data_IF_351424704700
#
_entry.id   IF_351424704700
#
_cell.length_a   1.000
_cell.length_b   1.000
_cell.length_c   1.000
_cell.angle_alpha   90.00
_cell.angle_beta   90.00
_cell.angle_gamma   90.00
#
_symmetry.space_group_name_H-M   'P 1'
#
loop_
_entity.id
_entity.type
_entity.pdbx_description
1 polymer ?
#
# COMPACT_ATOMS: atom_id res chain seq x y z
N UNK A 1 -10.38 -3.65 -15.65
CA UNK A 1 -11.04 -2.43 -14.29
C UNK A 1 -10.51 -2.30 -13.51
N UNK A 2 -10.18 -0.96 -12.73
CA UNK A 2 -9.05 -0.60 -11.83
C UNK A 2 -9.56 -0.61 -10.75
N UNK A 3 -8.51 -0.89 -9.48
CA UNK A 3 -9.56 -0.64 -8.24
C UNK A 3 -8.10 0.02 -7.41
N UNK A 4 -8.88 0.61 -6.17
CA UNK A 4 -7.86 1.40 -5.78
C UNK A 4 -7.91 0.34 -4.54
N UNK A 5 -6.61 -0.11 -4.00
CA UNK A 5 -6.15 -0.39 -2.54
C UNK A 5 -5.86 0.58 -2.22
N UNK A 6 -6.38 0.71 -0.80
CA UNK A 6 -5.48 1.96 0.36
C UNK A 6 -5.42 1.09 1.42
N UNK A 7 -3.83 0.92 1.91
CA UNK A 7 -3.45 0.52 2.94
C UNK A 7 -3.43 1.61 4.10
N UNK A 8 -4.74 1.90 4.85
CA UNK A 8 -4.83 2.70 5.53
C UNK A 8 -4.07 3.28 7.04
N UNK A 9 -3.45 4.46 6.92
CA UNK A 9 -3.05 4.80 8.11
C UNK A 9 -2.91 6.50 8.14
N UNK A 10 -4.44 6.40 8.13
CA UNK A 10 -4.88 8.10 7.51
C UNK A 10 -4.08 8.88 6.52
N UNK A 11 -3.22 10.43 7.28
CA UNK A 11 -2.65 10.92 6.48
C UNK A 11 -1.26 10.39 6.05
N UNK A 12 -0.96 9.35 6.43
CA UNK A 12 0.21 8.27 5.99
C UNK A 12 0.03 6.90 4.80
N UNK A 13 -1.30 7.51 4.17
CA UNK A 13 -1.75 5.93 3.93
C UNK A 13 -1.18 6.14 2.67
N UNK A 14 -0.73 4.45 1.81
CA UNK A 14 -0.24 4.23 0.64
C UNK A 14 -1.22 3.69 -0.07
N UNK A 15 -1.41 4.61 -1.00
CA UNK A 15 -2.21 3.90 -2.28
C UNK A 15 -2.05 3.29 -3.14
N UNK A 16 -2.48 1.75 -3.55
CA UNK A 16 -1.99 0.71 -5.24
C UNK A 16 -3.49 0.76 -6.31
N UNK A 17 -2.77 1.25 -7.19
CA UNK A 17 -3.94 0.99 -8.02
C UNK A 17 -3.84 -0.34 -8.80
N UNK A 18 -4.10 -1.72 -8.70
CA UNK A 18 -4.66 -2.24 -9.26
C UNK A 18 -5.51 -2.61 -10.99
N UNK A 19 -4.58 -2.97 -11.82
CA UNK A 19 -5.58 -3.42 -12.83
C UNK A 19 -6.07 -4.83 -13.14
N UNK A 20 -7.61 -5.03 -13.09
CA UNK A 20 -8.25 -6.50 -12.96
C UNK A 20 -8.43 -7.09 -14.61
N UNK A 21 -7.89 -6.15 -15.55
CA UNK A 21 -8.26 -6.74 -17.14
C UNK A 21 -6.95 -7.70 -17.31
N UNK A 22 -7.57 -8.57 -18.21
CA UNK A 22 -6.82 -9.50 -18.13
C UNK A 22 -5.69 -8.96 -19.40
N UNK A 23 -4.57 -9.68 -19.10
CA UNK A 23 -2.96 -9.42 -19.74
C UNK A 23 -2.66 -8.06 -19.02
N UNK A 24 -2.96 -7.38 -18.31
CA UNK A 24 -2.17 -6.33 -18.10
C UNK A 24 -2.32 -6.48 -16.34
N UNK A 25 -0.57 -6.97 -15.91
CA UNK A 25 -0.31 -7.18 -14.56
C UNK A 25 1.14 -6.23 -14.17
N UNK A 26 -0.10 -4.99 -14.57
CA UNK A 26 0.87 -3.81 -13.48
C UNK A 26 -0.13 -3.21 -11.69
N UNK A 27 1.06 -3.18 -11.12
CA UNK A 27 0.47 -2.28 -9.89
C UNK A 27 1.06 -0.64 -10.02
N UNK A 28 0.02 -0.33 -9.81
CA UNK A 28 0.88 1.55 -9.39
C UNK A 28 0.91 1.49 -7.55
N UNK A 29 1.98 2.13 -7.52
CA UNK A 29 2.27 2.75 -5.99
C UNK A 29 2.37 3.98 -5.83
N UNK A 30 1.34 4.89 -5.29
CA UNK A 30 1.47 6.34 -5.15
C UNK A 30 1.43 6.19 -3.64
N UNK A 31 2.56 7.73 -4.11
CA UNK A 31 2.87 8.41 -2.33
C UNK A 31 1.67 9.58 -1.64
N UNK A 32 1.53 9.28 -0.64
CA UNK A 32 0.13 9.61 -0.11
C UNK A 32 1.30 11.72 -0.14
N UNK A 33 2.44 11.36 0.00
CA UNK A 33 2.98 12.63 -0.17
C UNK A 33 2.57 13.55 -1.25
N UNK A 34 2.35 13.25 -2.28
CA UNK A 34 2.00 14.18 -3.89
C UNK A 34 1.07 14.86 -3.10
N UNK A 35 1.51 16.57 -3.77
CA UNK A 35 0.57 17.70 -3.72
C UNK A 35 -0.02 17.52 -4.86
N UNK A 36 -1.67 17.55 -4.02
CA UNK A 36 -2.62 18.45 -5.17
C UNK A 36 -2.46 20.10 -4.88
N UNK A 37 -2.11 20.52 -5.37
CA UNK A 37 -2.00 22.40 -5.36
C UNK A 37 -1.43 22.40 -3.52
N UNK A 38 -1.82 22.79 -2.69
CA UNK A 38 -1.63 22.83 -1.29
C UNK A 38 -1.80 21.35 -0.59
N UNK A 39 -2.54 20.67 -0.44
CA UNK A 39 -2.91 19.79 0.05
C UNK A 39 -2.06 18.12 -0.34
N UNK A 40 -1.43 17.45 0.24
CA UNK A 40 -0.94 16.15 -0.09
C UNK A 40 -2.32 14.98 -0.33
N UNK A 41 -2.21 14.01 -0.97
CA UNK A 41 -2.73 13.21 -1.40
C UNK A 41 -3.03 12.67 -0.07
N UNK A 42 -2.43 12.22 0.92
CA UNK A 42 -2.58 11.34 2.00
C UNK A 42 -4.24 12.56 2.86
N UNK A 43 -3.44 13.74 2.89
CA UNK A 43 -4.41 14.50 3.95
C UNK A 43 -6.14 14.88 3.23
N UNK A 44 -5.67 14.86 1.89
CA UNK A 44 -7.00 14.75 1.02
C UNK A 44 -7.53 13.46 1.52
N UNK A 45 -7.27 12.29 1.30
CA UNK A 45 -7.87 10.84 1.75
C UNK A 45 -8.34 11.25 3.02
N UNK A 46 -8.43 12.44 3.86
CA UNK A 46 -9.04 12.28 5.30
C UNK A 46 -10.01 13.26 5.48
N UNK A 47 -9.77 14.26 4.27
CA UNK A 47 -10.87 15.34 4.33
C UNK A 47 -11.79 15.23 3.85
N UNK A 48 -12.29 14.15 3.19
CA UNK A 48 -13.06 14.07 2.01
C UNK A 48 -13.67 12.45 1.73
N UNK A 49 -14.96 12.18 2.16
CA UNK A 49 -15.38 10.54 1.20
C UNK A 49 -14.76 10.09 0.32
N UNK A 50 -14.81 8.62 0.53
CA UNK A 50 -13.66 8.19 -0.65
C UNK A 50 -14.53 8.24 -1.72
N UNK A 51 -15.59 8.34 -2.33
CA UNK A 51 -16.22 8.62 -2.89
C UNK A 51 -15.64 10.00 -4.29
N UNK A 52 -15.64 11.20 -3.11
CA UNK A 52 -14.85 12.00 -3.62
C UNK A 52 -13.49 11.88 -3.57
N UNK A 53 -12.86 11.69 -2.80
CA UNK A 53 -11.50 11.29 -3.04
C UNK A 53 -11.44 10.35 -4.21
N UNK A 54 -11.73 9.39 -5.12
CA UNK A 54 -11.90 8.63 -6.15
C UNK A 54 -11.72 9.49 -6.90
N UNK A 55 -13.12 10.17 -7.18
CA UNK A 55 -13.33 11.54 -7.91
C UNK A 55 -11.61 12.16 -8.41
N UNK A 56 -11.10 12.87 -7.42
CA UNK A 56 -9.82 13.62 -7.30
C UNK A 56 -8.79 12.68 -7.89
N UNK A 57 -8.47 11.57 -7.44
CA UNK A 57 -7.53 10.53 -7.48
C UNK A 57 -7.41 10.52 -9.14
N UNK A 58 -8.87 10.32 -9.63
CA UNK A 58 -8.95 9.55 -10.93
C UNK A 58 -8.88 11.22 -12.28
N UNK A 59 -8.91 12.21 -11.76
CA UNK A 59 -8.72 13.49 -12.05
C UNK A 59 -7.53 13.67 -12.37
N UNK A 60 -6.52 13.45 -10.73
CA UNK A 60 -5.64 13.98 -10.98
C UNK A 60 -4.63 13.58 -12.02
N UNK A 61 -4.52 11.68 -11.64
CA UNK A 61 -3.53 11.05 -12.29
C UNK A 61 -4.11 10.89 -14.03
N UNK A 62 -5.06 11.00 -14.00
CA UNK A 62 -5.81 10.55 -15.54
C UNK A 62 -6.40 9.35 -15.47
N UNK A 63 -6.60 8.50 -14.52
CA UNK A 63 -6.54 7.06 -14.41
C UNK A 63 -8.03 6.78 -13.48
N UNK A 64 -9.03 6.47 -14.36
CA UNK A 64 -10.45 6.05 -14.00
C UNK A 64 -10.52 4.84 -12.93
N UNK A 65 -10.74 5.26 -12.06
CA UNK A 65 -10.92 4.73 -10.12
C UNK A 65 -12.13 4.49 -10.08
N UNK A 66 -13.25 3.64 -9.93
CA UNK A 66 -14.69 3.34 -9.62
C UNK A 66 -14.30 2.70 -8.03
N UNK A 67 -13.72 1.49 -8.14
CA UNK A 67 -13.91 0.32 -6.82
C UNK A 67 -12.41 0.83 -6.38
N UNK A 68 -12.65 0.15 -5.06
CA UNK A 68 -11.92 0.26 -4.44
C UNK A 68 -11.92 -0.39 -2.83
N UNK A 69 -10.40 -0.74 -2.01
CA UNK A 69 -10.36 -1.86 -1.17
C UNK A 69 -9.74 -1.16 -0.30
N UNK A 70 -10.30 -0.74 1.48
CA UNK A 70 -9.37 -0.26 2.41
C UNK A 70 -8.79 -1.09 3.12
N UNK A 71 -7.19 -1.41 3.51
CA UNK A 71 -6.90 -2.10 4.52
C UNK A 71 -6.74 -1.43 5.82
N UNK A 72 -7.29 -1.31 6.73
CA UNK A 72 -6.62 -0.45 8.03
C UNK A 72 -5.18 -0.98 8.62
N UNK A 73 -4.02 -0.48 8.84
CA UNK A 73 -3.11 -0.63 9.49
C UNK A 73 -3.51 -1.44 10.84
N UNK A 74 -4.34 -0.85 11.48
CA UNK A 74 -4.49 -1.14 12.89
C UNK A 74 -5.82 -1.94 12.92
N UNK A 75 -6.30 -2.70 11.93
CA UNK A 75 -7.24 -4.16 11.41
C UNK A 75 -5.65 -5.24 11.04
N UNK A 76 -4.78 -4.95 10.49
CA UNK A 76 -4.06 -5.66 10.03
C UNK A 76 -2.81 -5.97 11.34
N UNK A 77 -2.76 -5.25 12.12
CA UNK A 77 -1.77 -5.44 13.30
C UNK A 77 -2.09 -6.33 14.26
N UNK A 78 -3.94 -6.18 14.20
CA UNK A 78 -5.17 -7.01 15.02
C UNK A 78 -4.67 -8.33 14.67
N UNK A 79 -5.05 -8.46 13.11
CA UNK A 79 -4.90 -9.94 12.39
C UNK A 79 -3.64 -10.43 12.80
N UNK A 80 -2.46 -9.59 12.34
CA UNK A 80 -0.77 -10.33 13.06
C UNK A 80 -0.75 -10.85 14.37
N UNK A 81 -1.42 -10.22 15.56
CA UNK A 81 -1.70 -10.08 16.94
C UNK A 81 -2.00 -11.77 16.67
N UNK A 82 -3.37 -11.89 16.02
CA UNK A 82 -3.88 -12.83 16.86
C UNK A 82 -4.00 -14.19 16.17
N UNK A 83 -3.31 -14.49 14.51
CA UNK A 83 -2.92 -15.54 13.82
C UNK A 83 -1.75 -15.37 12.85
N UNK A 84 -0.81 -14.38 13.24
CA UNK A 84 0.53 -13.83 12.06
C UNK A 84 1.79 -14.31 13.31
N UNK A 85 1.69 -14.25 14.26
CA UNK A 85 2.67 -14.66 15.57
C UNK A 85 3.02 -15.54 15.60
N UNK A 86 4.33 -16.48 15.79
CA UNK A 86 5.30 -17.92 16.13
C UNK A 86 4.83 -17.96 17.71
N UNK A 87 5.10 -18.78 18.15
CA UNK A 87 5.10 -18.93 19.46
C UNK A 87 5.74 -18.68 20.60
N UNK A 88 6.88 -17.67 19.78
CA UNK A 88 7.80 -17.01 20.60
C UNK A 88 7.06 -15.52 20.17
N UNK A 89 5.80 -15.37 19.67
CA UNK A 89 5.32 -13.60 19.95
C UNK A 89 5.72 -13.04 18.10
N UNK A 90 6.30 -13.76 17.80
CA UNK A 90 6.76 -12.97 16.66
C UNK A 90 6.81 -13.23 15.02
N UNK A 91 6.84 -12.28 14.10
CA UNK A 91 6.19 -12.81 12.69
C UNK A 91 7.93 -13.09 12.10
N UNK A 92 8.43 -13.79 11.47
CA UNK A 92 9.15 -13.83 10.45
C UNK A 92 9.13 -13.25 9.13
N UNK A 93 10.16 -12.26 9.34
CA UNK A 93 9.56 -11.32 8.31
C UNK A 93 11.10 -11.43 6.62
N UNK A 94 11.56 -11.38 5.79
CA UNK A 94 12.91 -11.48 5.39
C UNK A 94 12.84 -9.75 4.59
N UNK A 95 13.80 -9.41 5.17
CA UNK A 95 13.99 -7.96 4.89
C UNK A 95 15.21 -7.78 4.04
N UNK A 96 15.10 -6.90 2.71
CA UNK A 96 15.78 -6.90 1.57
C UNK A 96 17.19 -5.83 1.17
N UNK A 97 16.62 -4.99 2.19
CA UNK A 97 17.93 -3.73 2.53
C UNK A 97 18.12 -3.30 3.87
N UNK A 98 19.11 -2.46 4.11
CA UNK A 98 18.93 -2.09 6.01
C UNK A 98 18.69 -0.67 5.99
N UNK A 99 17.72 -0.36 7.21
CA UNK A 99 17.21 0.78 7.11
C UNK A 99 17.04 1.16 8.39
N UNK A 100 16.53 2.29 8.54
CA UNK A 100 16.23 2.66 10.07
C UNK A 100 14.83 3.37 10.28
N UNK A 101 13.73 2.75 10.67
CA UNK A 101 12.22 2.76 10.77
C UNK A 101 12.38 4.48 11.69
N UNK A 102 11.85 5.13 11.01
CA UNK A 102 11.73 6.86 11.79
C UNK A 102 10.59 6.81 13.06
N UNK A 103 9.42 5.73 12.73
CA UNK A 103 8.69 5.86 13.62
C UNK A 103 9.30 4.97 15.29
N UNK A 104 10.35 4.60 15.35
CA UNK A 104 10.71 4.39 16.80
C UNK A 104 12.02 3.79 16.80
N UNK A 105 13.33 4.40 15.57
CA UNK A 105 14.58 4.28 15.42
C UNK A 105 14.81 2.66 15.88
N UNK A 106 14.11 1.90 15.00
CA UNK A 106 14.37 0.26 14.99
C UNK A 106 15.22 0.32 13.93
N UNK A 107 16.20 -0.15 14.03
CA UNK A 107 17.66 -0.65 12.74
C UNK A 107 17.37 -2.33 12.64
N UNK A 108 16.67 -1.64 11.46
CA UNK A 108 16.27 -3.65 10.33
C UNK A 108 17.85 -3.76 9.45
N UNK A 109 18.04 -4.99 9.34
CA UNK A 109 19.12 -5.24 8.41
C UNK A 109 18.41 -6.66 7.77
N UNK A 110 19.20 -6.75 6.71
CA UNK A 110 18.94 -7.31 5.62
C UNK A 110 19.41 -8.84 5.57
N UNK A 111 18.05 -9.45 5.37
CA UNK A 111 18.00 -11.14 5.79
C UNK A 111 16.69 -11.31 6.26
N UNK A 112 17.11 -12.51 6.63
CA UNK A 112 15.78 -13.28 7.70
C UNK A 112 15.47 -12.63 9.04
N UNK A 113 14.50 -12.24 9.71
CA UNK A 113 14.41 -11.60 10.91
C UNK A 113 12.99 -12.08 11.09
N UNK A 114 12.86 -11.99 12.46
CA UNK A 114 11.68 -12.33 13.50
C UNK A 114 11.53 -11.21 13.79
N UNK A 115 10.21 -10.55 13.99
CA UNK A 115 9.89 -9.00 14.13
C UNK A 115 8.65 -9.24 15.25
N UNK A 116 8.50 -8.38 16.46
CA UNK A 116 7.49 -8.05 17.31
C UNK A 116 6.48 -7.19 16.55
N UNK A 117 4.88 -7.16 17.55
CA UNK A 117 3.91 -6.85 16.83
C UNK A 117 4.56 -5.44 16.80
N UNK A 118 5.35 -4.64 17.53
CA UNK A 118 5.79 -3.16 17.42
C UNK A 118 7.17 -2.86 16.31
N UNK A 119 8.10 -4.19 15.94
CA UNK A 119 8.76 -3.74 15.13
C UNK A 119 7.91 -4.13 13.95
N UNK A 120 7.20 -5.16 13.43
CA UNK A 120 6.18 -4.84 12.40
C UNK A 120 5.41 -3.56 11.93
N UNK A 121 4.93 -3.12 13.40
CA UNK A 121 4.05 -1.85 13.10
C UNK A 121 5.18 -0.45 12.89
N UNK A 122 6.49 -0.55 12.81
CA UNK A 122 7.73 0.27 12.46
C UNK A 122 8.20 -0.04 10.82
N UNK A 123 7.77 -1.15 10.49
CA UNK A 123 8.24 -1.82 9.74
C UNK A 123 7.55 -1.05 8.55
N UNK A 124 6.46 -1.24 8.08
CA UNK A 124 4.77 -0.62 7.36
C UNK A 124 4.61 0.76 7.39
N UNK A 125 5.21 1.21 8.47
CA UNK A 125 4.80 2.01 8.62
C UNK A 125 5.49 3.39 7.20
N UNK A 126 4.73 4.41 7.03
CA UNK A 126 4.85 4.73 5.33
C UNK A 126 6.32 6.61 5.81
N UNK A 127 7.58 6.24 4.90
CA UNK A 127 8.75 6.55 5.32
C UNK A 127 9.54 6.20 3.88
N UNK A 128 10.06 7.69 3.96
CA UNK A 128 10.75 7.76 2.52
C UNK A 128 12.23 7.04 3.49
N UNK A 129 13.09 6.68 2.69
CA UNK A 129 14.14 5.84 3.31
C UNK A 129 15.55 6.65 3.34
N UNK A 130 16.70 6.95 3.83
CA UNK A 130 17.58 7.63 4.37
C UNK A 130 18.28 7.70 2.44
N UNK A 131 18.13 6.64 1.76
CA UNK A 131 18.53 6.84 0.60
C UNK A 131 17.48 7.33 -0.98
N UNK A 132 16.99 8.29 0.04
CA UNK A 132 15.72 8.80 -0.96
C UNK A 132 14.86 7.90 -1.79
N UNK A 133 14.67 6.50 -1.66
CA UNK A 133 14.09 5.33 -1.98
C UNK A 133 12.49 5.15 -1.21
N UNK A 134 11.42 4.47 -2.20
CA UNK A 134 10.45 4.54 -1.46
C UNK A 134 9.76 2.91 -1.44
N UNK A 135 10.85 2.85 -0.64
CA UNK A 135 11.17 0.96 -0.67
C UNK A 135 9.78 0.92 0.80
N UNK A 136 9.19 1.76 1.12
CA UNK A 136 7.66 1.04 2.23
C UNK A 136 7.03 0.25 1.49
N UNK A 137 6.70 0.86 -0.09
CA UNK A 137 5.70 -0.10 -0.62
C UNK A 137 5.53 -1.60 -0.81
N UNK A 138 7.22 -1.88 -0.50
CA UNK A 138 7.50 -2.86 -0.76
C UNK A 138 7.46 -3.90 0.66
N UNK A 139 7.69 -3.34 1.72
CA UNK A 139 7.57 -3.91 2.85
C UNK A 139 6.17 -3.96 3.62
N UNK A 140 5.23 -2.86 3.15
CA UNK A 140 3.67 -3.26 3.08
C UNK A 140 3.08 -4.20 2.46
N UNK A 141 3.20 -4.60 0.95
CA UNK A 141 3.12 -5.75 0.21
C UNK A 141 3.50 -7.21 0.83
N UNK A 142 4.82 -6.78 0.98
CA UNK A 142 5.05 -8.40 1.96
C UNK A 142 4.40 -8.64 3.04
N UNK A 143 3.95 -7.52 4.17
CA UNK A 143 3.32 -7.96 4.98
C UNK A 143 1.41 -8.32 4.23
N UNK A 144 1.23 -7.75 3.51
CA UNK A 144 -0.05 -8.70 3.19
C UNK A 144 -0.31 -10.09 2.21
N UNK A 145 0.89 -9.83 1.85
CA UNK A 145 1.14 -11.20 1.50
C UNK A 145 1.45 -12.51 2.21
N UNK A 146 2.33 -12.23 3.04
CA UNK A 146 2.68 -13.09 4.39
C UNK A 146 1.36 -13.28 4.63
N UNK A 147 0.37 -11.97 5.61
CA UNK A 147 -1.12 -12.37 5.92
C UNK A 147 -1.96 -12.95 5.01
N UNK A 148 -1.87 -12.87 4.06
CA UNK A 148 -2.75 -13.89 3.07
C UNK A 148 -2.30 -15.34 3.44
N UNK A 149 -0.89 -16.08 3.00
CA UNK A 149 -1.05 -17.03 3.47
C UNK A 149 -0.77 -17.68 4.52
N UNK A 150 -1.27 -16.94 5.81
CA UNK A 150 -1.29 -17.71 7.04
C UNK A 150 -2.57 -17.69 6.97
N UNK A 151 -3.25 -16.20 6.73
CA UNK A 151 -4.91 -16.38 6.81
C UNK A 151 -5.90 -17.40 6.07
N UNK A 152 -5.08 -17.48 4.31
CA UNK A 152 -5.60 -17.76 3.28
C UNK A 152 -5.04 -19.68 3.91
N UNK A 153 -5.63 -20.48 4.24
CA UNK A 153 -6.20 -22.35 4.47
C UNK A 153 -7.71 -21.95 3.38
N UNK A 154 -8.01 -22.22 2.37
CA UNK A 154 -9.34 -22.02 1.87
C UNK A 154 -9.71 -23.54 1.38
N UNK A 155 -11.05 -23.92 2.40
CA UNK A 155 -11.63 -25.06 1.91
C UNK A 155 -12.64 -23.61 1.31
N UNK A 156 -13.39 -24.24 -0.23
CA UNK A 156 -14.48 -23.23 -0.88
C UNK A 156 -15.63 -23.26 -0.03
N UNK A 157 -15.97 -23.91 1.02
CA UNK A 157 -17.02 -23.62 2.04
C UNK A 157 -16.82 -22.70 3.10
N UNK A 158 -15.55 -22.14 3.69
CA UNK A 158 -15.01 -20.69 4.42
C UNK A 158 -14.87 -19.52 3.73
N UNK A 159 -14.80 -19.46 2.44
CA UNK A 159 -14.92 -18.01 1.75
C UNK A 159 -16.45 -17.55 1.66
N UNK A 160 -17.90 -17.99 1.73
CA UNK A 160 -18.85 -17.38 2.33
C UNK A 160 -18.76 -16.95 3.64
N UNK A 161 -18.28 -17.79 4.66
CA UNK A 161 -18.02 -17.54 6.24
C UNK A 161 -16.81 -16.30 6.41
N UNK A 162 -15.94 -16.21 5.94
CA UNK A 162 -15.10 -15.30 5.64
C UNK A 162 -15.43 -13.68 5.07
N UNK A 163 -16.46 -13.66 4.32
CA UNK A 163 -16.87 -12.53 3.56
C UNK A 163 -17.24 -11.24 4.43
N UNK A 164 -18.19 -12.23 5.90
CA UNK A 164 -18.39 -11.22 7.03
C UNK A 164 -17.17 -10.48 7.61
N UNK A 165 -16.25 -11.09 7.71
CA UNK A 165 -14.84 -10.52 8.30
C UNK A 165 -13.81 -9.99 7.68
N UNK A 166 -13.58 -10.24 6.30
CA UNK A 166 -13.26 -8.91 5.68
C UNK A 166 -13.71 -8.03 5.57
N UNK A 167 -15.15 -8.01 5.24
CA UNK A 167 -16.52 -6.94 5.08
C UNK A 167 -16.32 -6.11 6.56
N UNK A 168 -16.03 -6.76 7.62
CA UNK A 168 -15.43 -5.86 9.12
C UNK A 168 -14.79 -5.04 9.29
N UNK A 169 -13.69 -5.50 8.74
CA UNK A 169 -11.88 -5.38 8.81
C UNK A 169 -12.08 -4.47 7.72
N UNK A 170 -12.72 -4.40 6.25
CA UNK A 170 -12.41 -3.41 4.97
C UNK A 170 -13.57 -2.52 4.82
N UNK A 171 -13.18 -1.25 4.33
CA UNK A 171 -14.01 -0.45 3.50
C UNK A 171 -14.12 -0.93 2.59
N UNK A 172 -15.16 -1.70 1.50
CA UNK A 172 -15.17 -1.66 0.22
C UNK A 172 -16.23 -1.57 -0.49
N UNK A 173 -16.27 -0.79 -2.23
CA UNK A 173 -17.17 -1.15 -2.67
C UNK A 173 -17.46 -2.69 -3.84
N UNK A 174 -16.65 -3.04 -3.38
CA UNK A 174 -16.18 -4.36 -4.19
C UNK A 174 -17.42 -5.42 -4.45
N UNK A 175 -17.91 -6.10 -5.37
CA UNK A 175 -19.04 -7.16 -5.38
C UNK A 175 -17.64 -8.33 -4.99
N UNK A 176 -18.58 -9.64 -4.60
CA UNK A 176 -18.01 -10.69 -4.51
C UNK A 176 -17.06 -11.19 -5.42
N UNK A 177 -17.88 -11.25 -7.02
CA UNK A 177 -16.87 -11.68 -8.00
C UNK A 177 -15.43 -10.36 -8.46
N UNK A 178 -15.08 -9.45 -8.07
CA UNK A 178 -14.32 -8.44 -7.81
C UNK A 178 -13.76 -8.82 -7.05
N UNK A 179 -13.70 -9.27 -5.32
CA UNK A 179 -13.24 -9.66 -4.62
C UNK A 179 -12.31 -11.27 -5.20
N UNK A 180 -13.30 -12.16 -6.03
CA UNK A 180 -12.58 -13.14 -6.40
C UNK A 180 -11.45 -12.58 -7.37
N UNK A 181 -11.76 -12.19 -8.33
CA UNK A 181 -10.94 -11.04 -9.29
C UNK A 181 -9.25 -10.82 -8.61
N UNK A 182 -10.06 -10.32 -7.88
CA UNK A 182 -8.37 -9.87 -7.03
C UNK A 182 -7.81 -10.88 -6.29
N UNK A 183 -8.35 -12.00 -5.66
CA UNK A 183 -7.76 -13.03 -5.09
C UNK A 183 -7.45 -14.10 -6.22
N UNK A 184 -8.27 -14.14 -6.73
CA UNK A 184 -7.18 -14.76 -8.44
C UNK A 184 -6.24 -13.80 -8.75
N UNK A 185 -6.29 -12.48 -9.31
CA UNK A 185 -5.29 -12.15 -10.07
C UNK A 185 -4.33 -11.19 -9.04
N UNK A 186 -4.47 -10.43 -8.42
CA UNK A 186 -3.43 -9.60 -7.34
C UNK A 186 -2.70 -10.47 -7.13
N UNK A 187 -3.59 -11.34 -5.72
CA UNK A 187 -3.22 -12.60 -5.00
C UNK A 187 -2.63 -13.79 -5.21
N UNK A 188 -3.33 -14.04 -6.10
CA UNK A 188 -3.11 -15.94 -5.99
C UNK A 188 -1.79 -15.61 -7.39
N UNK A 189 -1.65 -14.94 -8.61
CA UNK A 189 -0.91 -14.93 -9.13
C UNK A 189 1.04 -14.16 -8.90
N UNK A 190 1.12 -14.59 -6.92
CA UNK A 190 2.19 -14.13 -6.52
C UNK A 190 3.50 -13.81 -7.20
N UNK A 191 4.40 -14.48 -7.76
CA UNK A 191 6.04 -14.02 -8.55
C UNK A 191 5.45 -13.99 -9.82
N UNK A 192 4.17 -14.29 -10.70
CA UNK A 192 4.44 -13.35 -11.83
C UNK A 192 4.62 -11.95 -12.34
N UNK A 193 5.61 -11.81 -13.04
CA UNK A 193 6.61 -10.35 -13.37
C UNK A 193 5.01 -9.51 -13.39
N UNK A 194 5.18 -8.72 -12.52
CA UNK A 194 4.31 -7.78 -12.62
C UNK A 194 4.94 -6.41 -12.42
N UNK A 195 4.71 -5.53 -13.61
CA UNK A 195 5.02 -4.43 -13.41
C UNK A 195 4.55 -3.29 -12.63
N UNK A 196 5.99 -3.29 -11.84
CA UNK A 196 5.53 -2.36 -10.64
C UNK A 196 6.16 -0.86 -10.61
N UNK A 197 5.16 -0.04 -10.57
CA UNK A 197 4.89 1.75 -11.21
C UNK A 197 5.48 2.45 -9.95
N UNK A 198 6.11 2.89 -9.04
CA UNK A 198 6.63 4.23 -8.07
C UNK A 198 5.70 5.39 -8.61
N UNK A 199 4.96 6.04 -7.85
CA UNK A 199 4.54 7.37 -8.00
C UNK A 199 4.88 8.47 -6.89
N UNK A 200 5.52 9.37 -7.32
CA UNK A 200 6.68 9.68 -8.22
C UNK A 200 7.68 8.33 -8.31
N UNK A 201 7.68 8.32 -10.13
CA UNK A 201 9.18 7.38 -10.06
C UNK A 201 10.48 7.69 -9.17
N UNK A 202 11.46 6.77 -9.14
CA UNK A 202 12.64 6.73 -8.47
C UNK A 202 13.64 7.62 -9.27
N UNK A 203 14.34 8.58 -8.38
CA UNK A 203 14.95 9.46 -9.40
C UNK A 203 14.63 10.72 -10.10
N UNK A 204 12.66 10.65 -9.91
CA UNK A 204 12.34 11.96 -10.38
C UNK A 204 11.74 12.65 -9.85
N UNK A 205 11.89 12.77 -8.63
CA UNK A 205 12.03 13.65 -7.26
C UNK A 205 13.08 14.00 -6.27
N UNK A 206 13.32 15.10 -5.50
CA UNK A 206 13.59 15.68 -4.20
C UNK A 206 13.29 15.13 -2.67
N UNK A 207 14.23 14.77 -2.15
CA UNK A 207 13.40 15.20 -0.22
C UNK A 207 13.88 15.57 0.02
N UNK A 208 13.23 16.35 1.24
CA UNK A 208 13.75 17.28 2.05
C UNK A 208 14.94 16.77 2.65
N UNK A 209 16.18 18.06 3.24
CA UNK A 209 17.61 17.36 3.51
C UNK A 209 17.67 17.00 5.17
N UNK A 210 16.45 16.65 5.69
CA UNK A 210 16.66 16.67 7.38
C UNK A 210 15.24 15.23 7.50
N UNK A 211 15.53 14.93 8.30
CA UNK A 211 14.73 13.38 8.53
C UNK A 211 13.81 13.98 9.89
N UNK A 212 12.47 13.77 9.62
CA UNK A 212 11.55 12.81 8.59
C UNK A 212 11.80 13.38 6.94
N UNK A 213 12.42 12.41 5.95
CA UNK A 213 12.70 12.17 4.87
C UNK A 213 11.13 12.67 4.15
N UNK A 214 11.20 14.04 3.49
CA UNK A 214 9.41 14.74 3.03
C UNK A 214 10.15 14.95 1.71
N UNK A 215 8.88 14.30 0.15
CA UNK A 215 8.86 14.81 -1.17
C UNK A 215 9.12 16.35 -1.21
N UNK A 216 9.44 17.04 -1.79
CA UNK A 216 9.76 18.14 -1.69
C UNK A 216 9.40 19.06 -2.99
N UNK A 217 10.50 18.38 -4.04
CA UNK A 217 10.15 18.37 -5.61
C UNK A 217 10.30 17.09 -6.92
N UNK A 218 8.90 17.34 -7.45
CA UNK A 218 8.37 16.39 -8.52
C UNK A 218 8.64 16.66 -10.36
N UNK A 219 9.37 16.03 -10.62
CA UNK A 219 10.08 16.07 -12.41
C UNK A 219 8.97 15.45 -12.74
N UNK A 220 7.71 15.63 -13.16
CA UNK A 220 6.54 15.00 -13.89
C UNK A 220 6.62 14.85 -15.43
N UNK A 221 7.76 14.65 -15.83
CA UNK A 221 8.20 15.10 -17.44
C UNK A 221 8.48 13.59 -17.48
N UNK A 222 9.44 13.17 -16.51
CA UNK A 222 9.89 12.29 -16.58
C UNK A 222 8.78 10.98 -15.82
N UNK A 223 8.10 10.94 -15.67
CA UNK A 223 7.30 9.72 -14.68
C UNK A 223 6.23 9.62 -16.21
N UNK A 224 6.27 8.29 -16.09
CA UNK A 224 5.13 7.66 -16.55
C UNK A 224 3.57 7.83 -16.25
N UNK A 225 3.18 7.86 -15.12
CA UNK A 225 2.13 8.32 -14.72
C UNK A 225 2.31 10.12 -14.19
N UNK A 226 1.57 10.89 -14.67
CA UNK A 226 1.73 12.18 -14.91
C UNK A 226 0.29 12.70 -13.46
N UNK A 227 1.00 13.35 -12.91
CA UNK A 227 0.21 14.53 -12.32
C UNK A 227 -0.66 15.44 -13.42
N UNK A 228 -1.73 15.87 -13.05
CA UNK A 228 -2.54 17.16 -14.43
C UNK A 228 -1.56 18.11 -13.91
N UNK A 229 -1.15 19.08 -14.80
CA UNK A 229 -0.45 20.12 -15.13
C UNK A 229 -1.13 21.64 -14.12
N UNK A 230 -2.33 21.82 -13.93
CA UNK A 230 -3.55 22.50 -13.43
C UNK A 230 -3.26 22.12 -11.73
N UNK A 231 -2.48 20.78 -11.59
CA UNK A 231 -2.41 20.54 -9.64
C UNK A 231 -0.87 20.46 -9.82
N UNK A 232 0.06 20.70 -10.10
CA UNK A 232 1.62 20.64 -9.46
C UNK A 232 1.82 22.34 -10.26
N UNK A 233 0.77 23.27 -10.68
CA UNK A 233 1.62 24.57 -10.71
C UNK A 233 0.80 25.45 -9.57
#
# INVERSE_FOLDING_TARGET
MKVLFVFDDQKNSSFFVYDLSSGINSLLRVSPEIKIKNVTLGELYTQVPIEKFLAYFSVAFSIEVKKYLVLKKADSLLAIKEAGLEADGKLPVTIYKDFVAQKNNQHFTKGAQRLSLAEVDAYISYQIDEDGQLDVFERQEDIIRLMKRKTVKPRLSSITNNFGTVKEYSGSNLNLKDMLKMGTGYLAKGNARMNKINVPANHTFTVSNTAPYRLATVDWSKNEIKLRADLYK
#
